data_IF_769024905049
#
_entry.id   IF_769024905049
#
_cell.length_a   1.000
_cell.length_b   1.000
_cell.length_c   1.000
_cell.angle_alpha   90.00
_cell.angle_beta   90.00
_cell.angle_gamma   90.00
#
_symmetry.space_group_name_H-M   'P 1'
#
loop_
_entity.id
_entity.type
_entity.pdbx_description
1 polymer ?
#
# COMPACT_ATOMS: atom_id res chain seq x y z
N UNK A 1 -64.72 12.64 -20.88
CA UNK A 1 -63.63 13.60 -21.46
C UNK A 1 -63.00 13.11 -22.49
N UNK A 2 -63.01 14.13 -23.83
CA UNK A 2 -62.64 12.63 -25.08
C UNK A 2 -60.77 13.88 -24.98
N UNK A 3 -60.14 12.65 -25.02
CA UNK A 3 -58.84 12.82 -25.29
C UNK A 3 -58.18 13.84 -26.82
N UNK A 4 -58.18 14.73 -26.74
CA UNK A 4 -57.81 15.99 -27.98
C UNK A 4 -56.05 16.72 -27.46
N UNK A 5 -55.22 15.66 -28.09
CA UNK A 5 -54.22 15.71 -28.40
C UNK A 5 -53.91 15.06 -29.28
N UNK A 6 -54.45 15.43 -30.72
CA UNK A 6 -53.66 15.00 -31.95
C UNK A 6 -51.98 14.99 -32.04
N UNK A 7 -51.89 15.82 -31.14
CA UNK A 7 -50.51 16.38 -31.27
C UNK A 7 -49.49 15.87 -29.94
N UNK A 8 -48.14 14.80 -30.20
CA UNK A 8 -47.56 14.64 -28.93
C UNK A 8 -46.37 15.24 -28.03
N UNK A 9 -45.55 15.94 -29.23
CA UNK A 9 -44.46 16.67 -28.97
C UNK A 9 -44.66 18.64 -29.40
N UNK A 10 -43.73 19.37 -29.20
CA UNK A 10 -44.01 20.82 -29.50
C UNK A 10 -42.91 20.73 -31.35
N UNK A 11 -42.13 19.65 -31.50
CA UNK A 11 -41.79 19.41 -32.65
C UNK A 11 -42.74 18.83 -33.38
N UNK A 12 -43.83 17.99 -33.13
CA UNK A 12 -44.63 18.07 -33.40
C UNK A 12 -45.88 19.22 -33.98
N UNK A 13 -45.97 20.10 -33.57
CA UNK A 13 -46.85 21.46 -33.24
C UNK A 13 -46.10 22.25 -34.72
N UNK A 14 -44.71 22.02 -34.39
CA UNK A 14 -44.11 23.55 -35.18
C UNK A 14 -44.09 23.04 -36.51
N UNK A 15 -43.93 21.98 -36.52
CA UNK A 15 -43.99 21.07 -38.08
C UNK A 15 -45.32 21.51 -39.12
N UNK A 16 -46.36 21.51 -38.13
CA UNK A 16 -47.50 21.21 -39.04
C UNK A 16 -48.26 23.20 -38.88
N UNK A 17 -47.80 23.53 -37.80
CA UNK A 17 -48.27 25.32 -38.34
C UNK A 17 -46.75 26.22 -39.30
N UNK A 18 -45.64 25.65 -39.27
CA UNK A 18 -45.37 25.61 -40.79
C UNK A 18 -45.69 25.04 -41.70
N UNK A 19 -46.22 23.92 -41.99
CA UNK A 19 -47.25 23.53 -43.10
C UNK A 19 -48.50 24.50 -43.44
N UNK A 20 -49.32 25.10 -42.36
CA UNK A 20 -50.19 25.64 -42.21
C UNK A 20 -50.16 27.14 -43.26
N UNK A 21 -48.65 27.45 -42.93
CA UNK A 21 -48.26 29.35 -44.01
C UNK A 21 -49.37 29.65 -43.01
N UNK A 22 -49.09 30.46 -42.23
CA UNK A 22 -50.61 31.64 -41.69
C UNK A 22 -50.52 32.20 -42.40
N UNK A 23 -48.85 33.19 -42.49
CA UNK A 23 -49.22 34.47 -43.62
C UNK A 23 -49.71 34.42 -44.71
N UNK A 24 -49.27 33.27 -45.51
CA UNK A 24 -49.42 32.90 -46.84
C UNK A 24 -51.21 32.96 -47.08
N UNK A 25 -51.33 32.39 -46.05
CA UNK A 25 -53.20 32.00 -45.73
C UNK A 25 -53.80 33.33 -45.38
N UNK A 26 -53.54 34.17 -44.71
CA UNK A 26 -53.96 35.71 -44.49
C UNK A 26 -53.81 36.45 -45.46
N UNK A 27 -52.81 36.37 -46.58
CA UNK A 27 -52.97 37.12 -47.74
C UNK A 27 -53.72 36.69 -48.92
N UNK A 28 -54.05 35.27 -48.90
CA UNK A 28 -55.07 34.71 -49.83
C UNK A 28 -56.79 35.22 -49.16
N UNK A 29 -56.73 35.34 -48.28
CA UNK A 29 -58.00 35.81 -46.97
C UNK A 29 -58.30 37.13 -47.25
N UNK A 30 -57.11 38.25 -47.24
CA UNK A 30 -57.38 39.27 -47.49
C UNK A 30 -57.80 39.76 -49.36
N UNK A 31 -57.33 38.79 -50.09
CA UNK A 31 -57.97 38.82 -51.40
C UNK A 31 -59.32 38.51 -51.49
N UNK A 32 -59.38 37.17 -50.96
CA UNK A 32 -60.83 36.75 -50.79
C UNK A 32 -62.04 38.09 -49.80
N UNK A 33 -61.61 38.71 -49.08
CA UNK A 33 -62.41 39.86 -48.49
C UNK A 33 -62.71 40.32 -49.23
N UNK A 34 -61.74 41.11 -50.15
CA UNK A 34 -61.79 41.94 -51.07
C UNK A 34 -63.29 41.65 -51.68
N UNK A 35 -62.58 40.37 -52.42
CA UNK A 35 -63.85 40.19 -53.38
C UNK A 35 -65.03 39.84 -53.33
N UNK A 36 -65.17 39.26 -51.81
CA UNK A 36 -66.41 39.10 -51.40
C UNK A 36 -67.10 41.02 -51.35
N UNK A 37 -66.85 41.88 -50.65
CA UNK A 37 -67.33 42.99 -50.70
C UNK A 37 -67.79 43.43 -51.93
N UNK A 38 -66.59 43.16 -52.57
CA UNK A 38 -67.40 43.49 -54.10
C UNK A 38 -68.55 42.73 -54.95
N UNK A 39 -68.57 41.61 -54.33
CA UNK A 39 -69.82 40.53 -54.66
C UNK A 39 -70.97 40.95 -54.47
N UNK A 40 -70.92 41.35 -53.03
CA UNK A 40 -72.06 41.70 -51.65
C UNK A 40 -72.86 43.17 -52.50
N UNK A 41 -72.08 43.99 -53.13
CA UNK A 41 -72.24 45.12 -53.02
C UNK A 41 -72.65 45.07 -55.28
N UNK A 42 -72.42 44.24 -55.68
CA UNK A 42 -72.75 44.19 -57.41
C UNK A 42 -74.08 43.32 -56.82
N UNK A 43 -74.22 42.30 -56.27
CA UNK A 43 -75.41 41.55 -55.78
C UNK A 43 -77.05 42.04 -55.37
N UNK A 44 -76.29 43.30 -54.54
CA UNK A 44 -77.55 43.98 -54.15
C UNK A 44 -78.16 45.45 -55.13
N UNK A 45 -76.82 45.60 -56.21
CA UNK A 45 -77.59 46.34 -57.49
C UNK A 45 -78.16 45.25 -58.64
N UNK A 46 -78.06 44.23 -58.59
CA UNK A 46 -78.96 42.84 -59.74
C UNK A 46 -79.66 43.39 -59.44
N UNK A 47 -80.16 43.19 -57.86
CA UNK A 47 -81.22 42.58 -57.12
C UNK A 47 -82.15 43.97 -57.50
N UNK A 48 -82.00 45.36 -57.24
CA UNK A 48 -82.81 45.87 -57.32
C UNK A 48 -83.53 46.36 -59.06
N UNK A 49 -82.13 46.13 -59.66
CA UNK A 49 -82.19 46.11 -61.03
C UNK A 49 -83.20 44.64 -61.61
N UNK A 50 -83.54 43.51 -61.31
CA UNK A 50 -84.40 42.96 -61.39
C UNK A 50 -85.61 43.00 -61.04
N UNK A 51 -85.64 43.56 -59.70
CA UNK A 51 -86.79 44.15 -59.41
C UNK A 51 -87.77 45.33 -60.12
N UNK A 52 -86.77 45.97 -61.06
CA UNK A 52 -87.47 47.19 -61.70
C UNK A 52 -87.69 46.77 -62.99
N UNK A 53 -86.81 46.26 -63.69
CA UNK A 53 -87.51 44.71 -64.64
C UNK A 53 -88.86 44.42 -64.82
N UNK A 54 -88.92 43.91 -63.61
CA UNK A 54 -89.67 42.80 -63.12
C UNK A 54 -91.31 43.98 -63.12
N UNK A 55 -91.29 45.57 -62.32
CA UNK A 55 -91.95 46.53 -62.77
C UNK A 55 -92.49 47.21 -63.61
N UNK A 56 -91.83 46.77 -64.91
CA UNK A 56 -91.99 46.92 -66.47
C UNK A 56 -92.64 45.65 -66.96
N UNK A 57 -92.23 44.64 -66.50
CA UNK A 57 -93.19 43.42 -67.30
C UNK A 57 -94.59 43.56 -67.01
N UNK A 58 -94.86 43.61 -65.32
CA UNK A 58 -96.33 44.55 -65.14
C UNK A 58 -96.92 45.11 -66.04
N UNK A 59 -96.63 46.00 -67.06
CA UNK A 59 -96.96 46.70 -67.58
C UNK A 59 -97.28 46.31 -69.17
N UNK A 60 -97.39 45.12 -69.84
CA UNK A 60 -97.71 44.81 -71.01
C UNK A 60 -99.11 44.18 -70.83
N UNK A 61 -99.99 44.41 -72.09
CA UNK A 61 -101.44 44.65 -72.35
C UNK A 61 -101.96 43.30 -72.82
N UNK A 62 -101.93 41.83 -72.59
CA UNK A 62 -102.23 40.98 -73.18
C UNK A 62 -102.64 40.01 -72.07
N UNK A 63 -104.30 40.14 -71.06
CA UNK A 63 -104.34 40.70 -70.29
C UNK A 63 -104.77 39.63 -69.87
N UNK A 64 -105.17 38.60 -69.50
CA UNK A 64 -106.05 37.86 -68.40
C UNK A 64 -105.81 36.41 -68.47
N UNK A 65 -104.25 36.32 -68.69
CA UNK A 65 -103.68 34.88 -67.75
C UNK A 65 -103.10 35.26 -67.07
N UNK A 66 -101.82 36.23 -68.11
CA UNK A 66 -100.48 37.06 -67.11
C UNK A 66 -100.68 37.53 -65.96
N UNK A 67 -102.24 38.16 -65.81
CA UNK A 67 -102.64 38.62 -64.95
C UNK A 67 -103.05 38.14 -63.60
N UNK A 68 -103.08 36.78 -63.95
CA UNK A 68 -103.64 35.23 -62.84
C UNK A 68 -102.52 35.14 -62.20
N UNK A 69 -101.38 34.71 -62.78
CA UNK A 69 -99.95 33.74 -62.49
C UNK A 69 -98.69 34.99 -62.40
N UNK A 70 -98.43 35.74 -62.74
CA UNK A 70 -97.56 36.47 -62.71
C UNK A 70 -97.20 37.29 -61.05
N UNK A 71 -98.61 37.56 -60.34
CA UNK A 71 -98.38 37.59 -59.17
C UNK A 71 -97.49 36.98 -58.08
N UNK A 72 -98.38 35.61 -58.05
CA UNK A 72 -97.76 34.68 -57.27
C UNK A 72 -96.24 34.31 -57.65
N UNK A 73 -95.94 34.46 -59.18
CA UNK A 73 -94.74 34.29 -60.05
C UNK A 73 -93.31 34.73 -59.05
N UNK A 74 -94.02 36.48 -59.85
CA UNK A 74 -93.08 37.80 -58.92
C UNK A 74 -92.64 37.17 -57.62
N UNK A 75 -93.54 36.76 -56.71
CA UNK A 75 -93.75 36.85 -55.30
C UNK A 75 -92.92 35.51 -54.63
N UNK A 76 -92.16 34.26 -55.53
CA UNK A 76 -91.88 33.08 -55.14
C UNK A 76 -90.24 33.80 -55.61
N UNK A 77 -90.31 34.45 -56.79
CA UNK A 77 -88.95 34.97 -57.37
C UNK A 77 -88.10 36.00 -56.44
N UNK A 78 -89.11 36.51 -55.66
CA UNK A 78 -88.82 37.50 -54.40
C UNK A 78 -88.27 37.10 -53.50
N UNK A 79 -89.46 35.78 -53.15
CA UNK A 79 -88.63 35.28 -51.74
C UNK A 79 -87.42 34.48 -52.14
N UNK A 80 -86.98 33.89 -52.88
CA UNK A 80 -86.07 33.41 -53.47
C UNK A 80 -85.01 34.33 -53.48
N UNK A 81 -84.79 35.07 -54.36
CA UNK A 81 -83.74 36.10 -54.01
C UNK A 81 -83.76 36.78 -52.81
N UNK A 82 -84.29 37.14 -52.22
CA UNK A 82 -84.25 37.94 -50.51
C UNK A 82 -84.00 36.24 -49.48
N UNK A 83 -83.98 35.21 -49.46
CA UNK A 83 -83.43 34.36 -49.38
C UNK A 83 -82.15 34.03 -49.22
N UNK A 84 -81.49 33.81 -50.49
CA UNK A 84 -80.13 33.73 -51.44
C UNK A 84 -79.61 35.28 -50.88
N UNK A 85 -80.21 36.61 -50.86
CA UNK A 85 -79.50 37.35 -50.46
C UNK A 85 -79.05 37.49 -49.01
N UNK A 86 -79.96 36.88 -48.24
CA UNK A 86 -80.04 36.85 -46.56
C UNK A 86 -79.06 35.97 -46.32
N UNK A 87 -78.83 34.60 -46.87
CA UNK A 87 -77.62 33.56 -47.22
C UNK A 87 -76.16 34.12 -47.09
N UNK A 88 -76.48 34.62 -48.65
CA UNK A 88 -74.98 35.27 -48.77
C UNK A 88 -74.52 36.09 -48.00
N UNK A 89 -75.32 37.22 -47.55
CA UNK A 89 -74.72 38.40 -46.45
C UNK A 89 -74.73 37.65 -45.23
N UNK A 90 -75.31 36.53 -44.81
CA UNK A 90 -74.74 35.71 -43.37
C UNK A 90 -73.34 34.73 -43.46
N UNK A 91 -72.97 34.44 -44.45
CA UNK A 91 -71.58 33.93 -45.15
C UNK A 91 -70.42 34.82 -44.92
N UNK A 92 -70.95 36.11 -46.18
CA UNK A 92 -70.12 37.00 -45.71
C UNK A 92 -69.67 37.62 -44.55
N UNK A 93 -70.69 37.95 -43.53
CA UNK A 93 -70.55 38.40 -42.16
C UNK A 93 -69.64 37.08 -41.32
N UNK A 94 -70.36 36.04 -41.53
CA UNK A 94 -69.30 35.33 -40.61
C UNK A 94 -67.73 34.48 -41.45
N UNK A 95 -67.54 35.14 -42.59
CA UNK A 95 -66.87 34.99 -43.01
C UNK A 95 -65.68 36.12 -42.71
N UNK A 96 -66.15 37.00 -42.90
CA UNK A 96 -65.07 38.58 -42.27
C UNK A 96 -65.22 38.43 -40.99
N UNK A 97 -65.99 37.99 -39.86
CA UNK A 97 -65.53 37.98 -38.63
C UNK A 97 -64.47 36.88 -38.63
N UNK A 98 -64.49 35.59 -38.97
CA UNK A 98 -63.68 34.64 -39.05
C UNK A 98 -62.32 35.12 -39.32
N UNK A 99 -61.94 35.75 -40.36
CA UNK A 99 -60.98 36.54 -41.26
C UNK A 99 -60.31 37.66 -40.08
N UNK A 100 -61.54 38.53 -39.67
CA UNK A 100 -60.63 39.67 -38.91
C UNK A 100 -59.87 38.55 -37.74
N UNK A 101 -60.24 38.22 -37.20
CA UNK A 101 -59.86 37.20 -36.04
C UNK A 101 -58.03 36.91 -36.24
N UNK A 102 -58.41 35.80 -37.27
CA UNK A 102 -57.23 35.49 -38.06
C UNK A 102 -56.02 36.07 -38.65
N UNK A 103 -56.74 37.37 -39.13
CA UNK A 103 -55.46 38.37 -39.96
C UNK A 103 -54.65 39.20 -38.44
N UNK A 104 -55.48 39.58 -37.73
CA UNK A 104 -54.95 39.95 -36.08
C UNK A 104 -54.31 39.32 -35.54
N UNK A 105 -54.10 38.00 -35.70
CA UNK A 105 -53.36 36.94 -34.90
C UNK A 105 -52.01 37.00 -35.31
N UNK A 106 -51.10 36.87 -34.50
CA UNK A 106 -49.65 36.19 -35.30
C UNK A 106 -49.52 35.16 -35.30
N UNK A 107 -48.34 35.42 -36.74
CA UNK A 107 -47.65 33.65 -37.03
C UNK A 107 -47.35 33.09 -35.59
N UNK A 108 -47.64 31.84 -35.05
CA UNK A 108 -46.97 31.17 -33.89
C UNK A 108 -45.54 30.27 -34.02
N UNK A 109 -45.52 30.02 -35.47
CA UNK A 109 -44.29 29.32 -35.60
C UNK A 109 -43.07 29.68 -34.78
N UNK A 110 -43.00 31.51 -35.23
CA UNK A 110 -41.50 32.04 -34.64
C UNK A 110 -41.69 31.70 -33.19
N UNK A 111 -42.61 32.05 -32.12
CA UNK A 111 -42.17 31.46 -30.52
C UNK A 111 -42.34 30.23 -30.44
N UNK A 112 -43.02 29.25 -31.14
CA UNK A 112 -42.62 27.77 -31.14
C UNK A 112 -41.06 27.42 -31.54
N UNK A 113 -40.85 28.12 -32.78
CA UNK A 113 -39.45 27.27 -32.61
C UNK A 113 -38.34 28.18 -31.67
N UNK A 114 -38.70 29.19 -31.06
CA UNK A 114 -37.70 29.91 -29.55
C UNK A 114 -38.33 28.61 -28.57
N UNK A 115 -39.04 28.24 -28.43
CA UNK A 115 -39.77 27.34 -27.16
C UNK A 115 -38.51 25.87 -27.48
N UNK A 116 -38.80 25.40 -28.55
CA UNK A 116 -38.31 24.17 -28.73
C UNK A 116 -36.70 24.06 -28.91
N UNK A 117 -35.87 25.54 -29.15
CA UNK A 117 -35.16 25.65 -28.89
C UNK A 117 -34.02 26.41 -27.46
N UNK A 118 -34.89 26.67 -27.10
CA UNK A 118 -34.80 26.74 -25.68
C UNK A 118 -34.82 25.36 -24.40
N UNK A 119 -36.24 24.95 -25.19
CA UNK A 119 -36.39 23.21 -24.79
C UNK A 119 -34.66 22.30 -24.66
N UNK A 120 -34.27 22.63 -25.95
CA UNK A 120 -33.04 22.04 -26.06
C UNK A 120 -31.61 22.43 -25.61
N UNK A 121 -31.42 23.90 -24.92
CA UNK A 121 -30.63 24.29 -24.23
C UNK A 121 -30.76 24.27 -22.93
N UNK A 122 -32.06 23.91 -22.64
CA UNK A 122 -32.22 23.37 -20.88
C UNK A 122 -31.73 22.10 -20.69
N UNK A 123 -31.84 21.09 -21.77
CA UNK A 123 -31.65 19.89 -21.64
C UNK A 123 -30.18 19.70 -21.33
N UNK A 124 -29.15 20.53 -22.41
CA UNK A 124 -27.69 20.65 -22.34
C UNK A 124 -27.22 21.37 -21.09
N UNK A 125 -27.97 22.34 -20.87
CA UNK A 125 -27.28 23.12 -19.28
C UNK A 125 -27.56 21.96 -18.39
N UNK A 126 -28.99 20.93 -18.05
CA UNK A 126 -28.95 20.14 -17.10
C UNK A 126 -28.31 19.24 -16.64
N UNK A 127 -27.41 18.64 -18.14
CA UNK A 127 -26.66 17.47 -18.29
C UNK A 127 -25.29 18.18 -18.23
N UNK A 128 -25.05 19.28 -18.39
CA UNK A 128 -24.09 19.83 -18.16
C UNK A 128 -23.33 20.47 -16.78
N UNK A 129 -24.56 20.75 -15.88
CA UNK A 129 -24.90 20.71 -14.48
C UNK A 129 -24.55 19.37 -14.04
N UNK A 130 -25.38 18.36 -14.74
CA UNK A 130 -24.86 16.74 -13.69
C UNK A 130 -23.40 16.73 -13.79
N UNK A 131 -23.04 17.13 -14.54
CA UNK A 131 -21.20 16.98 -14.91
C UNK A 131 -20.59 17.40 -14.14
N UNK A 132 -20.46 18.66 -13.97
CA UNK A 132 -20.10 19.55 -13.14
C UNK A 132 -20.45 18.95 -11.18
N UNK A 133 -21.49 18.93 -11.19
CA UNK A 133 -21.76 18.42 -9.37
C UNK A 133 -21.06 16.92 -9.55
N UNK A 134 -21.09 15.87 -10.83
CA UNK A 134 -20.00 14.49 -10.57
C UNK A 134 -18.75 15.03 -10.64
N UNK A 135 -18.30 16.16 -11.04
CA UNK A 135 -16.62 16.30 -11.00
C UNK A 135 -15.95 16.95 -9.50
N UNK A 136 -17.74 17.73 -9.33
CA UNK A 136 -16.71 18.65 -7.65
C UNK A 136 -17.13 17.85 -6.76
N UNK A 137 -17.70 16.33 -7.26
CA UNK A 137 -18.07 15.14 -5.63
C UNK A 137 -16.29 14.47 -5.80
N UNK A 138 -16.26 14.04 -7.18
CA UNK A 138 -14.63 13.43 -7.46
C UNK A 138 -13.34 14.34 -6.77
N UNK A 139 -13.65 15.67 -7.02
CA UNK A 139 -12.58 16.90 -6.35
C UNK A 139 -12.63 16.60 -5.08
N UNK A 140 -13.41 16.45 -4.00
CA UNK A 140 -13.55 16.36 -2.78
C UNK A 140 -12.96 14.79 -2.53
N UNK A 141 -13.33 14.05 -3.20
CA UNK A 141 -13.17 12.61 -3.13
C UNK A 141 -11.71 12.53 -2.98
N UNK A 142 -10.80 13.13 -4.00
CA UNK A 142 -9.77 13.57 -4.18
C UNK A 142 -9.05 14.24 -2.79
N UNK A 143 -9.58 15.34 -2.41
CA UNK A 143 -9.41 16.33 -1.64
C UNK A 143 -8.85 15.46 -0.35
N UNK A 144 -9.67 14.38 0.19
CA UNK A 144 -10.54 13.80 1.13
C UNK A 144 -9.20 12.62 1.61
N UNK A 145 -8.92 12.11 0.19
CA UNK A 145 -8.01 11.20 -0.18
C UNK A 145 -6.68 11.57 0.50
N UNK A 146 -6.07 13.03 -0.27
CA UNK A 146 -4.64 13.64 0.05
C UNK A 146 -4.62 13.67 1.12
N UNK A 147 -5.68 14.51 2.16
CA UNK A 147 -5.29 14.52 3.51
C UNK A 147 -5.38 13.29 4.26
N UNK A 148 -5.68 12.25 4.00
CA UNK A 148 -5.24 11.04 4.78
C UNK A 148 -3.67 10.45 4.29
N UNK A 149 -3.77 10.40 3.18
CA UNK A 149 -2.47 9.80 2.52
C UNK A 149 -1.63 11.41 3.53
N UNK A 150 -1.22 12.53 3.53
CA UNK A 150 -0.61 13.09 4.30
C UNK A 150 -0.49 12.89 5.61
N UNK A 151 -1.81 12.42 6.02
CA UNK A 151 -1.50 12.08 7.38
C UNK A 151 -0.91 10.44 7.39
N UNK A 152 -0.61 9.21 6.61
CA UNK A 152 -0.21 8.86 6.50
C UNK A 152 1.40 8.29 6.57
N UNK A 153 1.79 9.66 5.70
CA UNK A 153 3.01 10.35 5.60
C UNK A 153 3.63 10.68 6.94
N UNK A 154 2.75 11.61 7.86
CA UNK A 154 3.68 11.84 9.11
C UNK A 154 3.63 10.33 9.92
N UNK A 155 2.92 9.73 9.86
CA UNK A 155 3.13 8.00 10.25
C UNK A 155 3.98 7.04 10.21
N UNK A 156 3.94 7.32 9.20
CA UNK A 156 5.06 6.60 8.30
C UNK A 156 6.87 6.88 8.88
N UNK A 157 6.63 8.53 8.99
CA UNK A 157 7.84 9.29 9.48
C UNK A 157 8.09 8.85 11.11
N UNK A 158 7.06 9.07 11.50
CA UNK A 158 6.90 8.91 13.87
C UNK A 158 7.75 7.63 13.83
N UNK A 159 7.15 6.87 12.94
CA UNK A 159 7.27 5.07 13.20
C UNK A 159 8.56 4.66 12.74
N UNK A 160 9.26 5.44 10.92
CA UNK A 160 10.62 4.88 10.97
C UNK A 160 11.91 5.24 11.94
N UNK A 161 11.81 7.06 12.53
CA UNK A 161 12.78 7.57 13.70
C UNK A 161 12.12 6.25 15.38
N UNK A 162 11.18 6.02 15.47
CA UNK A 162 11.16 4.90 16.40
C UNK A 162 11.71 3.33 16.34
N UNK A 163 11.64 3.45 15.19
CA UNK A 163 12.45 2.21 14.38
C UNK A 163 14.03 2.55 14.89
N UNK A 164 14.46 3.52 13.99
CA UNK A 164 15.88 3.69 13.99
C UNK A 164 16.32 3.66 15.73
N UNK A 165 15.84 4.93 16.40
CA UNK A 165 15.79 5.07 18.11
C UNK A 165 15.73 2.65 18.58
N UNK A 166 15.06 1.85 18.37
CA UNK A 166 15.08 0.76 18.87
C UNK A 166 16.56 -0.14 18.06
N UNK A 167 16.71 0.48 16.87
CA UNK A 167 17.75 -0.38 16.24
C UNK A 167 18.93 0.21 16.92
N UNK A 168 19.40 1.81 17.25
CA UNK A 168 20.42 2.04 18.37
C UNK A 168 20.20 2.00 19.79
N UNK A 169 19.24 1.73 20.52
CA UNK A 169 18.97 0.99 21.71
C UNK A 169 19.64 -0.14 21.92
N UNK A 170 19.61 -1.20 20.47
CA UNK A 170 19.47 -2.79 20.38
C UNK A 170 21.03 -2.91 20.18
N UNK A 171 22.01 -2.03 19.12
CA UNK A 171 23.05 -1.43 19.06
C UNK A 171 24.11 -1.48 20.64
N UNK A 172 23.51 -0.26 20.92
CA UNK A 172 24.15 0.23 22.27
C UNK A 172 24.54 -0.85 23.31
N UNK A 173 23.04 -1.99 23.58
CA UNK A 173 22.52 -3.15 24.76
C UNK A 173 24.27 -3.97 23.75
N UNK A 174 23.88 -4.55 22.51
CA UNK A 174 25.12 -5.48 22.11
C UNK A 174 26.30 -5.26 22.45
N UNK A 175 26.47 -3.81 22.13
CA UNK A 175 28.32 -2.87 22.48
C UNK A 175 28.39 -2.96 24.21
N UNK A 176 27.43 -2.95 24.74
CA UNK A 176 27.61 -2.55 26.62
C UNK A 176 27.88 -4.04 26.78
N UNK A 177 27.39 -5.00 26.35
CA UNK A 177 26.76 -6.40 26.53
C UNK A 177 28.69 -7.16 25.88
N UNK A 178 29.39 -6.85 24.88
CA UNK A 178 30.17 -6.87 24.47
C UNK A 178 30.94 -6.55 25.42
N UNK A 179 31.45 -5.37 26.06
CA UNK A 179 32.49 -4.56 26.36
C UNK A 179 32.21 -5.27 27.70
N UNK A 180 31.51 -5.83 28.93
CA UNK A 180 31.08 -6.47 29.86
C UNK A 180 31.61 -7.89 29.73
N UNK A 181 30.97 -8.63 28.71
CA UNK A 181 32.09 -10.10 28.87
C UNK A 181 33.07 -9.85 29.05
N UNK A 182 34.27 -8.90 28.04
CA UNK A 182 35.35 -8.63 27.48
C UNK A 182 36.17 -8.35 29.41
N UNK A 183 35.44 -7.73 29.66
CA UNK A 183 35.74 -6.79 30.77
C UNK A 183 36.04 -8.18 32.06
N UNK A 184 35.25 -9.25 32.30
CA UNK A 184 34.87 -10.28 32.88
C UNK A 184 35.68 -11.60 32.76
N UNK A 185 35.82 -11.43 31.41
CA UNK A 185 36.84 -12.54 30.88
C UNK A 185 38.61 -11.83 30.76
N UNK A 186 38.67 -10.66 31.10
CA UNK A 186 39.97 -10.16 31.81
C UNK A 186 39.88 -10.24 32.97
N UNK A 187 39.33 -10.34 33.76
CA UNK A 187 39.55 -10.52 34.83
C UNK A 187 39.45 -11.93 35.62
N UNK A 188 38.58 -12.80 34.59
CA UNK A 188 39.02 -14.17 35.21
C UNK A 188 40.30 -14.69 34.51
N UNK A 189 40.79 -14.16 33.66
CA UNK A 189 41.89 -14.38 33.18
C UNK A 189 43.36 -13.89 34.15
N UNK A 190 43.12 -12.91 34.59
CA UNK A 190 44.36 -11.91 35.23
C UNK A 190 43.53 -12.85 36.75
N UNK A 191 42.73 -13.41 37.31
CA UNK A 191 42.85 -14.01 38.35
C UNK A 191 43.52 -15.71 38.67
N UNK A 192 43.30 -15.84 37.03
CA UNK A 192 43.87 -17.45 36.87
C UNK A 192 45.22 -17.54 36.17
N UNK A 193 46.09 -16.02 35.85
CA UNK A 193 47.39 -16.03 35.61
C UNK A 193 47.96 -15.59 37.07
N UNK A 194 47.33 -15.13 37.93
CA UNK A 194 47.69 -14.60 39.56
C UNK A 194 47.64 -16.14 40.08
N UNK A 195 46.76 -17.27 39.88
CA UNK A 195 46.42 -18.57 40.91
C UNK A 195 47.97 -19.47 40.36
N UNK A 196 48.01 -19.53 39.24
CA UNK A 196 48.86 -20.17 38.44
C UNK A 196 50.44 -19.56 38.65
N UNK A 197 50.72 -18.37 38.80
CA UNK A 197 51.90 -17.51 39.79
C UNK A 197 51.71 -18.19 41.09
N UNK A 198 51.32 -18.50 41.74
CA UNK A 198 51.34 -18.71 43.38
C UNK A 198 51.24 -19.82 43.58
N UNK A 199 50.95 -21.30 42.53
CA UNK A 199 50.90 -22.20 42.34
C UNK A 199 51.74 -22.69 42.06
N UNK A 200 52.95 -21.58 40.91
CA UNK A 200 54.55 -21.91 40.57
C UNK A 200 55.25 -21.90 41.33
N UNK A 201 55.42 -20.39 42.27
CA UNK A 201 56.29 -20.08 43.06
C UNK A 201 56.00 -20.81 44.64
N UNK A 202 55.09 -21.57 44.91
CA UNK A 202 54.92 -23.18 46.02
C UNK A 202 55.31 -23.71 45.28
N UNK A 203 55.71 -24.12 44.22
CA UNK A 203 56.52 -25.64 43.57
C UNK A 203 58.06 -25.01 43.52
N UNK A 204 58.18 -23.98 43.03
CA UNK A 204 59.95 -23.55 42.94
C UNK A 204 60.22 -24.08 44.36
N UNK A 205 59.53 -23.31 45.45
CA UNK A 205 59.83 -23.51 46.74
C UNK A 205 60.10 -25.02 47.45
N UNK A 206 59.42 -26.06 46.85
CA UNK A 206 59.31 -27.09 47.10
C UNK A 206 60.26 -27.66 46.39
N UNK A 207 60.45 -27.66 45.17
CA UNK A 207 61.76 -27.87 44.17
C UNK A 207 62.84 -27.72 45.15
N UNK A 208 63.52 -26.45 45.36
CA UNK A 208 64.27 -25.71 45.87
C UNK A 208 64.47 -26.61 47.55
N UNK A 209 63.49 -26.84 48.15
CA UNK A 209 63.74 -27.40 49.83
C UNK A 209 64.26 -29.48 49.11
N UNK A 210 63.23 -29.52 48.29
CA UNK A 210 63.94 -30.97 48.00
C UNK A 210 64.97 -31.24 47.44
N UNK A 211 66.37 -30.22 46.47
CA UNK A 211 66.98 -30.05 46.21
C UNK A 211 68.57 -30.06 47.48
N UNK A 212 67.73 -29.08 48.14
CA UNK A 212 68.80 -28.60 49.00
C UNK A 212 68.79 -30.26 50.40
N UNK A 213 67.74 -31.21 50.41
CA UNK A 213 67.60 -32.03 51.33
C UNK A 213 68.25 -33.12 50.46
N UNK A 214 68.34 -33.05 49.40
CA UNK A 214 69.17 -34.19 48.79
C UNK A 214 70.44 -34.41 48.47
N UNK A 215 70.60 -32.48 48.30
CA UNK A 215 72.23 -32.16 48.57
C UNK A 215 72.92 -32.50 49.78
N UNK A 216 71.84 -32.19 50.96
CA UNK A 216 72.34 -32.84 52.24
C UNK A 216 72.32 -34.40 52.20
N UNK A 217 71.79 -34.72 52.08
CA UNK A 217 71.32 -36.39 52.33
C UNK A 217 72.90 -36.99 51.01
N UNK A 218 73.33 -36.06 49.92
CA UNK A 218 74.37 -36.22 48.97
C UNK A 218 75.43 -36.23 50.22
N UNK A 219 75.73 -35.18 51.08
CA UNK A 219 76.80 -34.95 52.07
C UNK A 219 76.71 -35.78 53.10
N UNK A 220 76.07 -36.03 53.55
CA UNK A 220 75.72 -36.99 54.69
C UNK A 220 76.28 -38.62 54.64
N UNK A 221 75.67 -38.92 53.19
CA UNK A 221 76.24 -39.85 52.13
C UNK A 221 77.47 -40.09 52.16
N UNK A 222 78.30 -38.88 51.67
CA UNK A 222 79.35 -39.01 51.43
C UNK A 222 80.84 -38.94 52.86
N UNK A 223 79.76 -38.55 53.95
CA UNK A 223 80.55 -38.48 55.08
C UNK A 223 80.74 -39.89 55.67
N UNK A 224 79.48 -40.85 55.37
CA UNK A 224 78.99 -42.38 55.99
C UNK A 224 80.16 -43.13 55.08
N UNK A 225 79.93 -42.73 53.84
CA UNK A 225 81.02 -43.61 53.26
C UNK A 225 82.41 -43.40 53.37
N UNK A 226 83.47 -42.05 53.62
CA UNK A 226 84.38 -41.73 54.32
C UNK A 226 84.82 -42.62 55.48
N UNK A 227 83.53 -42.44 56.27
CA UNK A 227 83.77 -43.11 57.93
C UNK A 227 83.92 -44.76 57.29
N UNK A 228 83.03 -45.58 56.45
CA UNK A 228 83.63 -47.10 56.29
C UNK A 228 84.58 -46.86 55.81
N UNK A 229 85.41 -46.21 55.29
CA UNK A 229 86.47 -46.44 54.47
C UNK A 229 87.90 -46.51 55.34
N UNK A 230 87.60 -45.36 56.29
CA UNK A 230 88.48 -45.29 57.81
C UNK A 230 88.57 -46.19 58.77
N UNK A 231 87.02 -47.05 58.89
CA UNK A 231 87.18 -48.13 59.94
C UNK A 231 87.97 -49.50 58.51
N UNK A 232 87.25 -49.69 57.74
CA UNK A 232 88.11 -50.59 56.54
C UNK A 232 89.80 -50.82 56.95
N UNK A 233 90.05 -49.13 56.75
CA UNK A 233 91.24 -48.98 56.67
C UNK A 233 92.23 -49.64 58.10
N UNK A 234 91.35 -48.95 59.06
CA UNK A 234 91.89 -49.42 60.63
C UNK A 234 91.44 -50.81 60.87
N UNK A 235 90.53 -51.30 60.19
CA UNK A 235 91.04 -52.76 60.48
C UNK A 235 91.69 -53.45 59.42
N UNK A 236 91.66 -53.42 58.58
CA UNK A 236 93.19 -53.87 57.40
C UNK A 236 94.44 -53.88 58.31
N UNK A 237 94.85 -52.31 59.12
CA UNK A 237 95.59 -52.70 59.86
C UNK A 237 95.96 -52.72 61.08
N UNK A 238 94.76 -53.51 61.73
CA UNK A 238 94.40 -54.08 62.97
C UNK A 238 94.85 -55.75 62.33
N UNK A 239 94.40 -56.03 61.12
CA UNK A 239 94.51 -57.33 60.01
C UNK A 239 96.33 -57.47 60.11
N UNK A 240 97.09 -56.56 59.62
CA UNK A 240 98.05 -56.92 59.19
C UNK A 240 99.33 -56.22 60.56
N UNK A 241 98.46 -56.11 61.16
CA UNK A 241 99.36 -55.93 63.04
C UNK A 241 99.13 -57.00 63.65
N UNK A 242 98.15 -58.13 63.69
CA UNK A 242 97.57 -59.57 64.34
C UNK A 242 98.67 -60.33 62.81
N UNK A 243 98.78 -60.07 61.94
CA UNK A 243 99.82 -60.94 61.09
C UNK A 243 101.47 -60.84 61.01
N UNK A 244 101.36 -59.51 61.47
CA UNK A 244 103.20 -59.23 62.53
C UNK A 244 103.23 -59.70 63.12
N UNK A 245 102.04 -59.92 64.46
CA UNK A 245 102.38 -60.58 65.55
C UNK A 245 102.71 -62.21 65.56
N UNK A 246 101.84 -62.37 64.75
CA UNK A 246 101.57 -64.01 64.29
C UNK A 246 102.57 -64.31 64.20
N UNK A 247 103.51 -63.69 62.93
CA UNK A 247 105.01 -63.84 62.37
C UNK A 247 105.67 -63.42 63.70
N UNK A 248 106.38 -62.56 64.13
CA UNK A 248 106.89 -62.86 65.72
C UNK A 248 106.85 -64.23 66.18
N UNK A 249 105.44 -64.25 66.72
CA UNK A 249 105.12 -65.30 67.26
C UNK A 249 105.89 -66.82 66.48
N UNK A 250 105.67 -66.82 65.30
CA UNK A 250 106.69 -67.85 64.72
C UNK A 250 107.86 -68.00 64.95
N UNK A 251 108.63 -66.72 64.67
CA UNK A 251 110.13 -66.66 64.43
C UNK A 251 110.53 -67.08 65.93
N UNK A 252 109.55 -66.78 67.05
CA UNK A 252 109.71 -67.70 68.63
C UNK A 252 109.88 -68.98 68.91
N UNK A 253 108.50 -69.65 68.04
CA UNK A 253 108.66 -70.90 68.12
C UNK A 253 109.98 -72.00 67.13
N UNK A 254 109.89 -71.35 66.12
CA UNK A 254 110.85 -71.60 65.75
C UNK A 254 112.50 -71.37 66.03
N UNK A 255 112.64 -70.56 66.70
CA UNK A 255 114.00 -70.41 67.79
C UNK A 255 113.92 -72.01 69.02
N UNK A 256 112.95 -71.34 69.29
CA UNK A 256 112.61 -72.31 70.67
C UNK A 256 112.74 -73.77 69.85
N UNK A 257 111.95 -73.67 68.84
CA UNK A 257 112.44 -75.43 68.45
C UNK A 257 113.67 -75.45 67.83
N UNK A 258 114.58 -74.92 67.56
CA UNK A 258 115.50 -75.05 66.82
C UNK A 258 117.03 -75.27 67.89
N UNK A 259 116.63 -74.01 69.76
CA UNK A 259 117.22 -74.55 70.45
C UNK A 259 116.82 -75.99 71.24
N UNK A 260 115.61 -76.37 71.67
CA UNK A 260 115.06 -78.07 71.76
C UNK A 260 115.56 -78.86 70.75
N UNK A 261 116.23 -79.09 69.36
CA UNK A 261 117.14 -79.72 68.82
C UNK A 261 117.69 -79.89 69.38
N UNK A 262 118.93 -78.03 69.60
CA UNK A 262 120.20 -78.67 70.00
C UNK A 262 120.53 -79.35 71.38
N UNK A 263 119.56 -78.82 72.31
CA UNK A 263 119.82 -79.59 73.62
C UNK A 263 119.20 -81.39 73.72
N UNK A 264 119.33 -81.72 72.61
CA UNK A 264 118.89 -83.22 72.16
C UNK A 264 119.84 -83.98 71.41
N UNK A 265 120.51 -82.76 70.56
CA UNK A 265 121.80 -83.45 70.00
C UNK A 265 122.55 -83.35 71.36
N UNK A 266 122.58 -82.64 72.15
CA UNK A 266 123.97 -82.22 73.64
C UNK A 266 123.65 -83.45 74.01
N UNK A 267 122.34 -84.25 74.76
CA UNK A 267 121.71 -85.37 75.03
C UNK A 267 122.34 -86.81 74.47
N UNK A 268 122.13 -87.09 73.19
CA UNK A 268 122.66 -87.83 72.63
C UNK A 268 124.26 -88.01 72.52
N UNK A 269 125.00 -87.33 72.61
CA UNK A 269 126.45 -87.06 72.85
C UNK A 269 127.09 -87.25 74.13
N UNK A 270 126.50 -87.16 75.43
CA UNK A 270 126.49 -87.42 76.53
C UNK A 270 125.94 -89.26 76.48
N UNK A 271 125.05 -89.90 75.47
CA UNK A 271 125.01 -91.38 75.85
C UNK A 271 126.07 -91.82 75.23
N UNK A 272 126.28 -91.52 73.88
CA UNK A 272 127.59 -92.29 73.00
C UNK A 272 128.93 -92.43 73.90
N UNK A 273 129.29 -91.05 74.56
CA UNK A 273 130.78 -91.25 75.43
C UNK A 273 131.00 -92.40 76.26
N UNK A 274 129.61 -93.22 77.16
CA UNK A 274 129.86 -93.77 78.27
C UNK A 274 129.65 -94.97 77.90
N UNK A 275 129.71 -95.64 76.44
CA UNK A 275 129.68 -97.07 76.16
C UNK A 275 131.31 -97.82 75.58
N UNK A 276 132.10 -97.38 75.76
CA UNK A 276 133.39 -97.93 75.73
C UNK A 276 134.75 -98.14 76.73
N UNK A 277 134.04 -98.00 78.28
CA UNK A 277 135.07 -98.75 79.14
C UNK A 277 134.93 -100.50 78.75
#
# INVERSE_FOLDING_TARGET
MVEHTKWKDLEDILSQWKQIKLTAWQDEMDRTALEISEHKDANMTARKALQEKTKAFQKLSADDQKLVEVGPLIKTYQKEIDALTKRAKFSDHTFLELYKVLREAPDPVPAMAGLVAVKGELGSNQEMEGELQALRTRLAEYEHEFKDLKNQEVTIENLRLTVAQYQEQLQEGIEKGIQNGIEKDSTSRLGLVESLRENEARLQRQLEQQQEEARRLAIDHEASLKQLFSLQAALDEDNAQKESVDGMLQTEVDSLTARVELLELENQQLREGRSRE
#
